data_IF_382786987511
#
_entry.id   IF_382786987511
#
_cell.length_a   1.000
_cell.length_b   1.000
_cell.length_c   1.000
_cell.angle_alpha   90.00
_cell.angle_beta   90.00
_cell.angle_gamma   90.00
#
_symmetry.space_group_name_H-M   'P 1'
#
loop_
_entity.id
_entity.type
_entity.pdbx_description
1 polymer ?
#
# COMPACT_ATOMS: atom_id res chain seq x y z
N UNK A 1 -38.83 43.11 33.31
CA UNK A 1 -38.14 41.88 33.01
C UNK A 1 -38.68 41.63 31.67
N UNK A 2 -37.70 41.15 30.68
CA UNK A 2 -36.98 40.59 30.25
C UNK A 2 -37.37 39.30 29.62
N UNK A 3 -37.39 39.23 28.26
CA UNK A 3 -36.33 38.00 27.80
C UNK A 3 -36.98 36.58 27.71
N UNK A 4 -36.97 35.71 26.12
CA UNK A 4 -36.33 36.65 25.05
C UNK A 4 -36.57 34.84 24.20
N UNK A 5 -36.72 34.84 22.74
CA UNK A 5 -36.17 33.27 22.07
C UNK A 5 -36.95 32.88 21.40
N UNK A 6 -36.05 32.74 19.68
CA UNK A 6 -36.57 32.41 18.59
C UNK A 6 -36.31 32.47 17.58
N UNK A 7 -34.89 33.13 17.30
CA UNK A 7 -34.66 33.54 15.78
C UNK A 7 -34.57 32.73 15.25
N UNK A 8 -35.64 32.40 13.87
CA UNK A 8 -35.49 31.53 12.79
C UNK A 8 -34.91 32.32 11.77
N UNK A 9 -33.39 31.77 11.28
CA UNK A 9 -32.40 33.14 10.32
C UNK A 9 -32.81 32.35 9.09
N UNK A 10 -33.37 33.27 7.60
CA UNK A 10 -33.37 32.46 6.82
C UNK A 10 -32.54 31.95 6.07
N UNK A 11 -32.80 31.05 5.47
CA UNK A 11 -31.59 30.43 4.79
C UNK A 11 -31.48 30.87 3.25
N UNK A 12 -30.26 30.98 2.98
CA UNK A 12 -29.32 31.96 2.15
C UNK A 12 -29.67 31.15 0.93
N UNK A 13 -30.15 31.26 -0.78
CA UNK A 13 -30.36 30.78 -1.74
C UNK A 13 -29.57 30.75 -2.44
N UNK A 14 -28.33 31.78 -2.17
CA UNK A 14 -28.09 32.36 -3.53
C UNK A 14 -25.98 31.22 -3.28
N UNK A 15 -25.65 30.54 -2.53
CA UNK A 15 -24.20 29.90 -2.08
C UNK A 15 -23.58 29.35 -4.05
N UNK A 16 -24.11 29.59 -4.83
CA UNK A 16 -24.03 28.49 -5.87
C UNK A 16 -23.50 29.59 -7.24
N UNK A 17 -23.47 30.99 -7.28
CA UNK A 17 -22.68 32.02 -8.15
C UNK A 17 -21.51 32.52 -8.19
N UNK A 18 -20.44 32.28 -8.97
CA UNK A 18 -18.79 32.73 -8.86
C UNK A 18 -19.31 33.95 -9.22
N UNK A 19 -19.85 34.50 -9.35
CA UNK A 19 -19.81 36.21 -10.11
C UNK A 19 -20.46 36.79 -8.87
N UNK A 20 -20.32 37.89 -7.76
CA UNK A 20 -20.72 38.51 -7.01
C UNK A 20 -21.66 39.77 -8.03
N UNK A 21 -23.18 39.63 -7.99
CA UNK A 21 -23.84 40.46 -8.42
C UNK A 21 -24.79 41.67 -7.55
N UNK A 22 -23.89 42.99 -7.73
CA UNK A 22 -24.00 43.82 -7.72
C UNK A 22 -25.75 44.72 -7.59
N UNK A 23 -26.64 45.17 -6.54
CA UNK A 23 -27.30 46.11 -6.40
C UNK A 23 -27.45 46.60 -5.39
N UNK A 24 -26.96 48.53 -5.94
CA UNK A 24 -27.06 49.51 -4.91
C UNK A 24 -28.01 49.65 -4.71
N UNK A 25 -28.44 50.25 -3.47
CA UNK A 25 -29.56 50.52 -2.33
C UNK A 25 -28.93 52.18 -2.19
N UNK A 26 -29.68 53.27 -2.14
CA UNK A 26 -29.14 54.59 -1.90
C UNK A 26 -28.71 55.27 -0.66
N UNK A 27 -28.31 54.27 0.50
CA UNK A 27 -28.38 54.94 1.66
C UNK A 27 -27.41 53.66 2.77
N UNK A 28 -25.96 54.38 2.50
CA UNK A 28 -25.13 54.20 3.28
C UNK A 28 -24.26 52.70 3.82
N UNK A 29 -23.28 52.57 3.43
CA UNK A 29 -21.93 51.99 4.05
C UNK A 29 -21.80 50.74 4.06
N UNK A 30 -21.31 49.98 2.77
CA UNK A 30 -20.85 48.17 2.83
C UNK A 30 -19.52 48.82 2.95
N UNK A 31 -19.07 47.84 4.17
CA UNK A 31 -17.38 47.88 4.36
C UNK A 31 -16.86 46.46 3.86
N UNK A 32 -16.54 45.98 2.36
CA UNK A 32 -16.37 45.27 1.72
C UNK A 32 -14.73 44.37 2.73
N UNK A 33 -14.99 43.68 3.40
CA UNK A 33 -14.22 42.84 4.09
C UNK A 33 -13.99 41.61 2.81
N UNK A 34 -12.95 42.20 1.83
CA UNK A 34 -12.06 40.91 0.93
C UNK A 34 -11.16 40.71 2.00
N UNK A 35 -11.12 39.81 2.33
CA UNK A 35 -9.86 39.07 2.98
C UNK A 35 -9.12 38.83 1.86
N UNK A 36 -7.87 39.44 1.64
CA UNK A 36 -6.71 39.53 0.48
C UNK A 36 -6.48 37.72 0.39
N UNK A 37 -6.64 37.20 -0.36
CA UNK A 37 -6.47 35.86 -0.96
C UNK A 37 -4.96 35.78 -1.30
N UNK A 38 -4.89 34.65 0.05
CA UNK A 38 -3.40 34.60 -0.11
C UNK A 38 -2.75 34.26 -1.40
N UNK A 39 -1.06 33.92 -1.46
CA UNK A 39 -1.15 33.86 -2.84
C UNK A 39 -0.86 32.31 -2.99
N UNK A 40 -1.33 31.92 -4.25
CA UNK A 40 -2.05 30.60 -4.48
C UNK A 40 -0.81 29.71 -3.92
N UNK A 41 -1.30 28.22 -3.67
CA UNK A 41 -0.66 26.85 -3.31
C UNK A 41 0.18 26.60 -4.85
N UNK A 42 1.50 26.12 -4.34
CA UNK A 42 2.40 25.53 -5.69
C UNK A 42 1.51 23.69 -5.46
N UNK A 43 1.47 23.44 -6.39
CA UNK A 43 1.93 21.59 -6.49
C UNK A 43 2.24 20.16 -5.52
N UNK A 44 1.28 19.42 -5.06
CA UNK A 44 1.25 18.51 -4.58
C UNK A 44 2.34 17.67 -4.74
N UNK A 45 3.14 17.13 -4.18
CA UNK A 45 4.02 15.99 -4.74
C UNK A 45 3.21 14.56 -3.99
N UNK A 46 2.39 13.42 -4.95
CA UNK A 46 1.98 11.97 -4.06
C UNK A 46 2.96 11.36 -4.31
N UNK A 47 3.58 10.22 -3.65
CA UNK A 47 4.77 9.40 -3.63
C UNK A 47 3.78 8.08 -2.86
N UNK A 48 3.68 6.94 -3.62
CA UNK A 48 3.31 5.64 -3.55
C UNK A 48 4.90 5.27 -2.43
N UNK A 49 4.19 4.94 -0.91
CA UNK A 49 5.58 3.99 -0.08
C UNK A 49 5.37 2.43 -0.04
N UNK A 50 5.91 1.60 -0.77
CA UNK A 50 5.37 0.74 -1.00
C UNK A 50 5.94 -0.10 1.00
N UNK A 51 5.05 -1.24 1.22
CA UNK A 51 5.03 -1.78 2.34
C UNK A 51 4.99 -3.36 2.91
N UNK A 52 6.10 -4.43 3.46
CA UNK A 52 5.35 -5.38 3.31
C UNK A 52 4.63 -5.22 4.65
N UNK A 53 3.51 -6.55 4.68
CA UNK A 53 2.70 -6.90 5.51
C UNK A 53 3.64 -7.11 6.73
N UNK A 54 4.59 -7.79 7.36
CA UNK A 54 5.15 -7.42 8.38
C UNK A 54 5.82 -6.20 8.68
N UNK A 55 5.98 -5.39 8.22
CA UNK A 55 6.38 -4.10 8.36
C UNK A 55 5.41 -2.97 9.06
N UNK A 56 4.30 -3.62 8.21
CA UNK A 56 2.86 -3.09 8.80
C UNK A 56 2.07 -3.37 10.41
N UNK A 57 2.91 -4.77 10.36
CA UNK A 57 2.38 -5.24 11.34
C UNK A 57 3.07 -4.90 12.71
N UNK A 58 4.31 -4.68 12.70
CA UNK A 58 5.16 -4.03 13.66
C UNK A 58 5.56 -2.79 13.67
N UNK A 59 4.93 -2.05 12.68
CA UNK A 59 5.64 -0.73 12.17
C UNK A 59 6.79 -0.46 11.99
N UNK A 60 7.43 0.44 10.99
CA UNK A 60 8.57 0.64 10.82
C UNK A 60 8.93 2.06 10.36
N UNK A 61 9.87 2.73 10.43
CA UNK A 61 10.90 4.15 10.19
C UNK A 61 11.59 3.79 8.98
N UNK A 62 11.34 4.28 7.60
CA UNK A 62 11.16 4.15 6.57
C UNK A 62 12.19 4.98 6.02
N UNK A 63 13.18 5.19 5.26
CA UNK A 63 13.58 6.69 4.50
C UNK A 63 13.38 6.65 2.96
N UNK A 64 12.81 7.70 3.00
CA UNK A 64 12.11 7.58 1.30
C UNK A 64 12.94 8.60 0.59
N UNK A 65 13.86 8.34 -0.50
CA UNK A 65 14.06 9.32 -1.36
C UNK A 65 12.73 10.37 -1.96
N UNK A 66 12.83 11.67 -1.66
CA UNK A 66 11.82 12.45 -2.70
C UNK A 66 12.82 13.03 -3.29
N UNK A 67 11.88 13.87 -4.60
CA UNK A 67 12.58 14.77 -5.99
C UNK A 67 10.98 15.38 -5.64
N UNK A 68 11.77 16.84 -5.63
CA UNK A 68 10.77 18.10 -5.58
C UNK A 68 11.94 19.10 -6.09
N UNK A 69 10.53 20.11 -6.65
CA UNK A 69 11.18 21.59 -6.76
C UNK A 69 11.55 22.22 -5.64
N UNK A 70 12.57 22.68 -5.42
CA UNK A 70 12.46 23.88 -4.35
C UNK A 70 12.94 25.10 -4.98
N UNK A 71 12.97 26.35 -4.18
CA UNK A 71 13.42 27.82 -4.63
C UNK A 71 15.38 27.46 -4.44
N UNK A 72 15.39 28.07 -5.50
CA UNK A 72 17.40 27.70 -5.58
C UNK A 72 18.02 28.29 -4.58
N UNK A 73 18.57 27.39 -4.18
CA UNK A 73 19.45 28.05 -2.63
C UNK A 73 20.04 29.16 -2.63
N UNK A 74 20.80 29.61 -3.93
CA UNK A 74 21.86 30.47 -3.87
C UNK A 74 21.06 31.89 -4.42
N UNK A 75 20.02 31.57 -5.43
CA UNK A 75 18.90 32.95 -5.60
C UNK A 75 17.93 33.17 -5.26
N UNK A 76 17.35 32.01 -4.21
CA UNK A 76 16.36 32.47 -3.18
C UNK A 76 14.88 32.46 -4.50
N UNK A 77 15.08 32.46 -5.73
CA UNK A 77 13.90 32.81 -6.56
C UNK A 77 14.31 33.89 -7.36
N UNK A 78 15.56 34.63 -7.52
CA UNK A 78 15.46 35.81 -8.19
C UNK A 78 16.12 35.19 -9.78
N UNK A 79 16.85 34.27 -9.79
CA UNK A 79 16.88 33.83 -11.14
C UNK A 79 18.62 34.60 -11.52
N UNK A 80 18.84 35.01 -10.30
CA UNK A 80 20.58 35.90 -10.65
C UNK A 80 21.23 35.23 -9.64
N UNK A 81 22.57 35.29 -9.20
CA UNK A 81 22.98 35.30 -7.81
C UNK A 81 23.67 36.47 -7.09
N UNK A 82 24.08 37.44 -7.59
CA UNK A 82 23.58 39.07 -7.10
C UNK A 82 22.77 39.54 -7.54
N UNK A 83 22.17 40.80 -6.21
CA UNK A 83 21.37 41.92 -6.49
C UNK A 83 21.57 42.51 -8.40
N UNK A 84 22.63 42.67 -8.70
CA UNK A 84 23.05 43.64 -9.65
C UNK A 84 23.15 42.84 -11.13
N UNK A 85 22.96 41.65 -10.70
CA UNK A 85 22.20 40.28 -11.64
C UNK A 85 21.10 40.39 -12.49
N UNK A 86 20.07 41.05 -11.95
CA UNK A 86 18.85 41.55 -12.15
C UNK A 86 18.55 42.84 -12.50
N UNK A 87 18.20 43.32 -13.76
CA UNK A 87 17.54 44.53 -14.22
C UNK A 87 16.02 44.81 -13.71
N UNK A 88 15.39 46.11 -13.53
CA UNK A 88 13.99 46.20 -13.67
C UNK A 88 13.73 45.87 -14.93
N UNK A 89 12.26 45.61 -14.91
CA UNK A 89 11.25 45.00 -16.59
C UNK A 89 11.33 46.37 -17.04
N UNK A 90 12.02 46.47 -17.93
CA UNK A 90 11.24 47.99 -19.06
C UNK A 90 9.88 48.00 -19.45
N UNK A 91 9.48 46.54 -19.77
CA UNK A 91 7.79 46.58 -20.20
C UNK A 91 7.39 46.98 -19.34
N UNK A 92 7.40 46.21 -18.28
CA UNK A 92 6.22 46.75 -16.72
C UNK A 92 6.35 47.74 -15.69
N UNK A 93 7.88 48.39 -16.20
CA UNK A 93 8.53 49.10 -15.36
C UNK A 93 8.09 48.65 -13.68
N UNK A 94 8.77 47.38 -13.57
CA UNK A 94 9.46 46.65 -12.29
C UNK A 94 7.91 46.36 -11.74
N UNK A 95 6.63 46.89 -11.92
CA UNK A 95 5.63 45.95 -11.33
C UNK A 95 5.13 45.00 -11.20
N UNK A 96 5.93 43.97 -12.29
CA UNK A 96 5.61 42.78 -12.91
C UNK A 96 4.31 42.43 -13.59
N UNK A 97 3.18 43.58 -14.07
CA UNK A 97 2.10 43.66 -14.46
C UNK A 97 1.79 44.69 -15.00
N UNK A 98 0.99 44.43 -16.24
CA UNK A 98 0.60 45.62 -17.09
C UNK A 98 -1.36 45.52 -16.82
N UNK A 99 -1.20 47.16 -16.57
CA UNK A 99 -3.17 47.08 -16.33
C UNK A 99 -3.75 47.42 -17.61
N UNK A 100 -4.78 47.00 -17.98
CA UNK A 100 -5.18 47.30 -18.93
C UNK A 100 -6.73 48.18 -18.61
N UNK A 101 -6.63 49.21 -18.87
CA UNK A 101 -8.49 49.86 -18.50
C UNK A 101 -9.23 49.18 -19.74
N UNK A 102 -10.04 48.48 -19.76
CA UNK A 102 -11.42 48.58 -20.92
C UNK A 102 -12.52 49.44 -20.26
N UNK A 103 -13.14 50.32 -21.18
CA UNK A 103 -14.26 51.40 -21.09
C UNK A 103 -15.68 50.33 -21.72
N UNK A 104 -16.16 49.92 -21.11
CA UNK A 104 -17.54 49.03 -21.74
C UNK A 104 -18.48 50.19 -22.60
N UNK A 105 -19.69 49.17 -23.31
CA UNK A 105 -20.18 50.57 -23.71
C UNK A 105 -21.49 51.50 -22.68
N UNK A 106 -21.41 50.67 -21.74
CA UNK A 106 -21.90 51.57 -20.88
C UNK A 106 -21.15 52.21 -19.61
N UNK A 107 -20.24 52.57 -20.08
CA UNK A 107 -19.17 53.88 -19.52
C UNK A 107 -18.74 53.15 -18.20
N UNK A 108 -18.63 51.83 -17.68
CA UNK A 108 -18.03 50.69 -16.48
C UNK A 108 -16.21 50.58 -17.36
N UNK A 109 -15.47 51.36 -16.50
CA UNK A 109 -14.42 51.12 -16.83
C UNK A 109 -14.26 50.07 -15.57
N UNK A 110 -13.52 48.69 -16.59
CA UNK A 110 -12.93 47.74 -16.23
C UNK A 110 -11.35 47.64 -16.35
N UNK A 111 -10.98 47.85 -15.02
CA UNK A 111 -9.34 47.23 -14.92
C UNK A 111 -9.06 45.83 -14.89
N UNK A 112 -8.01 45.74 -15.91
CA UNK A 112 -7.36 44.06 -16.33
C UNK A 112 -6.26 43.74 -15.76
N UNK A 113 -5.56 42.96 -15.24
CA UNK A 113 -4.14 43.27 -14.15
C UNK A 113 -3.70 42.01 -15.03
N UNK A 114 -2.84 42.23 -15.96
CA UNK A 114 -2.08 41.29 -16.86
C UNK A 114 -0.81 40.95 -16.18
N UNK A 115 -0.02 39.41 -15.80
CA UNK A 115 1.14 39.22 -15.38
C UNK A 115 1.61 39.41 -17.21
N UNK A 116 2.91 40.76 -16.83
CA UNK A 116 4.21 41.21 -17.80
C UNK A 116 4.20 39.59 -18.56
N UNK A 117 4.59 39.09 -19.43
CA UNK A 117 5.42 38.35 -20.18
C UNK A 117 6.64 38.33 -20.21
N UNK A 118 7.25 39.36 -20.34
CA UNK A 118 8.56 39.45 -20.31
C UNK A 118 9.49 38.93 -18.86
N UNK A 119 8.86 39.46 -17.91
CA UNK A 119 9.83 39.37 -16.41
C UNK A 119 8.41 38.09 -15.47
N UNK A 120 7.77 37.22 -16.45
CA UNK A 120 6.51 36.38 -15.26
C UNK A 120 6.19 36.85 -14.64
N UNK A 121 6.03 38.02 -14.29
CA UNK A 121 5.24 38.42 -12.56
C UNK A 121 6.26 39.06 -11.92
N UNK A 122 7.35 39.20 -12.27
CA UNK A 122 8.38 39.20 -11.34
C UNK A 122 9.15 40.62 -10.87
N UNK A 123 8.96 41.69 -12.20
CA UNK A 123 9.26 42.84 -12.08
C UNK A 123 10.47 43.35 -12.71
N UNK A 124 11.81 41.92 -12.35
CA UNK A 124 12.94 42.06 -13.15
C UNK A 124 13.29 41.00 -13.86
N UNK A 125 14.21 41.57 -15.13
CA UNK A 125 14.56 40.57 -15.60
C UNK A 125 16.22 40.25 -15.48
N UNK A 126 16.29 38.97 -15.79
CA UNK A 126 17.88 38.15 -15.24
C UNK A 126 18.67 38.66 -16.74
N UNK A 127 20.17 39.35 -16.33
CA UNK A 127 21.11 39.76 -17.10
C UNK A 127 22.01 38.52 -16.98
N UNK A 128 22.48 38.35 -15.54
CA UNK A 128 23.48 37.39 -15.20
C UNK A 128 22.65 36.00 -14.37
N UNK A 129 22.55 35.21 -15.35
CA UNK A 129 21.81 33.91 -15.14
C UNK A 129 22.54 33.19 -13.70
N UNK A 130 21.71 32.71 -12.69
CA UNK A 130 22.24 32.01 -11.76
C UNK A 130 23.10 30.61 -12.34
N UNK A 131 24.44 30.08 -11.80
CA UNK A 131 25.44 28.88 -12.38
C UNK A 131 24.02 28.23 -11.71
N UNK A 132 23.72 28.13 -10.72
CA UNK A 132 22.42 26.39 -10.29
C UNK A 132 21.75 26.26 -10.77
N UNK A 133 20.71 27.76 -11.34
CA UNK A 133 19.31 27.15 -11.86
C UNK A 133 19.57 27.46 -13.63
N UNK A 134 20.36 28.26 -14.02
CA UNK A 134 20.85 28.61 -15.08
C UNK A 134 19.37 29.83 -15.68
N UNK A 135 19.34 30.37 -14.42
CA UNK A 135 17.90 31.54 -14.64
C UNK A 135 16.36 31.10 -14.70
N UNK A 136 16.01 29.84 -14.22
CA UNK A 136 15.06 28.88 -13.62
C UNK A 136 14.55 29.44 -12.53
N UNK A 137 15.57 30.03 -11.57
CA UNK A 137 14.91 30.12 -10.21
C UNK A 137 14.68 28.64 -9.27
N UNK A 138 14.31 27.94 -10.17
CA UNK A 138 13.93 26.63 -9.06
C UNK A 138 14.88 25.57 -9.70
N UNK A 139 15.01 24.82 -8.52
CA UNK A 139 16.32 23.58 -8.55
C UNK A 139 15.41 22.27 -7.92
N UNK A 140 16.02 20.97 -8.95
CA UNK A 140 15.40 19.48 -8.41
C UNK A 140 16.41 19.44 -7.29
N UNK A 141 16.27 18.88 -6.19
CA UNK A 141 16.51 18.63 -4.97
C UNK A 141 15.92 17.55 -4.91
N UNK A 142 17.10 16.47 -4.52
CA UNK A 142 16.93 15.17 -3.77
C UNK A 142 16.97 14.69 -2.25
N UNK A 143 16.05 14.95 -1.89
CA UNK A 143 16.44 14.43 -0.19
C UNK A 143 15.94 13.38 1.17
N UNK A 144 16.36 12.49 1.39
CA UNK A 144 15.99 11.74 2.08
C UNK A 144 14.99 12.08 3.20
N UNK A 145 13.73 11.76 3.14
CA UNK A 145 13.37 11.74 4.58
C UNK A 145 12.68 11.00 5.07
N UNK A 146 12.56 11.00 6.57
CA UNK A 146 12.55 9.46 7.48
C UNK A 146 11.12 9.77 7.79
N UNK A 147 10.35 9.13 7.99
CA UNK A 147 8.99 9.02 8.05
C UNK A 147 8.86 7.55 8.84
N UNK A 148 7.89 7.82 10.07
CA UNK A 148 7.25 6.55 11.20
C UNK A 148 6.23 6.72 10.50
N UNK A 149 6.03 5.32 9.75
CA UNK A 149 4.62 4.36 9.31
C UNK A 149 4.20 3.71 11.17
N UNK A 150 2.92 4.10 11.49
CA UNK A 150 2.49 3.53 12.74
C UNK A 150 2.32 1.98 12.43
N UNK A 151 2.00 1.51 13.48
CA UNK A 151 1.23 -0.29 13.42
C UNK A 151 0.25 0.24 12.85
N UNK A 152 -0.24 -0.91 12.02
CA UNK A 152 -1.64 -1.17 11.44
C UNK A 152 -2.04 -0.17 10.52
N UNK A 153 -0.98 0.49 10.07
CA UNK A 153 -1.55 1.89 9.12
C UNK A 153 -2.33 0.68 7.46
N UNK A 154 -3.51 1.43 7.40
CA UNK A 154 -4.57 1.13 6.13
C UNK A 154 -3.94 0.97 4.81
N UNK A 155 -4.20 -0.12 3.90
CA UNK A 155 -3.48 0.22 2.57
C UNK A 155 -4.40 1.59 1.88
N UNK A 156 -3.57 2.63 1.43
CA UNK A 156 -4.19 3.64 0.63
C UNK A 156 -4.12 4.96 1.69
N UNK A 157 -3.64 4.58 2.78
CA UNK A 157 -3.49 5.54 4.08
C UNK A 157 -3.20 6.88 2.93
N UNK A 158 -3.03 7.70 3.86
CA UNK A 158 -2.12 9.13 3.25
C UNK A 158 -1.63 9.93 4.48
N UNK A 159 -0.41 10.01 4.60
CA UNK A 159 0.27 10.42 5.40
C UNK A 159 0.95 11.65 4.59
N UNK A 160 0.39 13.28 5.00
CA UNK A 160 0.81 14.58 4.37
C UNK A 160 1.69 15.32 5.41
N UNK A 161 2.74 15.39 4.77
CA UNK A 161 3.83 16.48 5.14
C UNK A 161 3.42 17.99 4.90
N UNK A 162 2.87 18.73 5.19
CA UNK A 162 3.17 20.52 4.85
C UNK A 162 4.20 21.27 4.38
N UNK A 163 3.70 21.90 3.45
CA UNK A 163 4.82 22.83 3.22
C UNK A 163 6.37 21.71 2.88
N UNK A 164 5.91 20.32 1.97
CA UNK A 164 7.17 19.53 1.97
C UNK A 164 7.18 19.21 0.39
N UNK A 165 5.93 19.97 -0.48
CA UNK A 165 5.39 19.71 -1.73
C UNK A 165 6.49 20.76 -2.70
N UNK A 166 5.81 21.01 -3.82
CA UNK A 166 6.61 21.28 -4.71
C UNK A 166 6.67 23.12 -4.26
N UNK A 167 7.46 23.93 -4.41
CA UNK A 167 8.11 25.49 -4.29
C UNK A 167 8.44 25.77 -5.72
N UNK A 168 7.25 27.18 -5.88
CA UNK A 168 6.97 28.01 -7.11
C UNK A 168 7.26 29.35 -6.49
N UNK A 169 8.18 30.21 -7.23
CA UNK A 169 8.18 32.06 -6.59
C UNK A 169 6.31 32.30 -6.99
N UNK A 170 6.48 33.09 -5.84
CA UNK A 170 5.19 33.74 -5.55
C UNK A 170 3.90 32.65 -4.93
N UNK A 171 4.04 31.46 -5.04
CA UNK A 171 3.20 30.60 -4.44
C UNK A 171 3.56 29.89 -3.41
N UNK A 172 2.48 29.55 -2.50
CA UNK A 172 2.78 29.08 -0.98
C UNK A 172 3.73 27.73 -1.29
N UNK A 173 4.13 26.95 -0.47
CA UNK A 173 4.97 25.20 -0.69
C UNK A 173 3.76 24.68 -0.94
N UNK A 174 4.01 23.67 -1.60
CA UNK A 174 2.73 22.14 -1.86
C UNK A 174 2.92 21.36 -0.46
N UNK A 175 2.28 20.40 -0.57
CA UNK A 175 2.37 19.47 0.42
C UNK A 175 2.74 18.34 -0.24
N UNK A 176 3.72 17.42 0.56
CA UNK A 176 4.21 15.77 0.29
C UNK A 176 3.14 15.02 1.01
N UNK A 177 2.19 14.52 -0.01
CA UNK A 177 1.58 13.60 0.11
C UNK A 177 1.95 12.18 0.01
N UNK A 178 2.29 11.13 1.30
CA UNK A 178 3.01 10.21 1.02
C UNK A 178 1.70 8.82 1.17
N UNK A 179 1.53 7.83 0.16
CA UNK A 179 -0.02 7.24 0.01
C UNK A 179 0.82 5.77 0.50
N UNK A 180 0.89 5.27 1.47
CA UNK A 180 0.67 3.47 1.52
C UNK A 180 0.55 2.58 0.78
N UNK A 181 1.29 1.69 0.55
CA UNK A 181 0.68 0.97 -0.38
C UNK A 181 1.47 -0.70 -0.10
N UNK A 182 0.42 -1.80 -0.06
CA UNK A 182 0.46 -2.65 0.06
C UNK A 182 1.23 -3.49 -0.88
N UNK A 183 2.48 -4.48 -0.40
CA UNK A 183 3.40 -5.19 -1.35
C UNK A 183 2.35 -6.81 -1.40
N UNK A 184 2.09 -7.35 -2.57
CA UNK A 184 1.60 -8.45 -2.35
C UNK A 184 2.63 -9.53 -1.34
N UNK A 185 1.75 -10.17 -0.60
CA UNK A 185 2.83 -11.52 0.14
C UNK A 185 2.00 -12.60 -0.63
N UNK A 186 2.91 -13.14 0.02
CA UNK A 186 2.96 -15.03 -0.85
C UNK A 186 1.69 -15.96 -0.07
N UNK A 187 1.90 -15.37 1.40
CA UNK A 187 0.74 -16.36 2.38
C UNK A 187 -1.07 -15.79 2.43
N UNK A 188 -0.74 -14.40 2.89
CA UNK A 188 -1.44 -13.29 3.36
C UNK A 188 -2.00 -12.51 2.25
N UNK A 189 -3.05 -12.24 2.60
CA UNK A 189 -4.08 -10.73 1.67
C UNK A 189 -4.75 -10.28 2.79
N UNK A 190 -4.26 -8.80 3.01
CA UNK A 190 -4.71 -7.93 3.76
C UNK A 190 -6.63 -7.66 3.32
N UNK A 191 -6.84 -7.31 3.72
CA UNK A 191 -8.62 -6.73 4.10
C UNK A 191 -8.18 -5.19 4.02
N UNK A 192 -9.69 -4.62 3.92
CA UNK A 192 -9.69 -3.43 3.75
C UNK A 192 -9.66 -2.89 5.51
N UNK A 193 -10.15 -3.32 6.16
CA UNK A 193 -10.90 -4.08 7.52
C UNK A 193 -9.79 -3.98 8.22
N UNK A 194 -8.47 -4.50 7.92
CA UNK A 194 -7.84 -4.55 9.09
C UNK A 194 -7.39 -6.11 9.01
N UNK A 195 -8.40 -7.25 8.62
CA UNK A 195 -8.33 -8.36 8.43
C UNK A 195 -7.40 -8.95 7.51
N UNK A 196 -6.97 -10.38 7.62
CA UNK A 196 -5.77 -10.85 7.22
C UNK A 196 -6.92 -12.22 6.80
N UNK A 197 -7.02 -12.52 5.27
CA UNK A 197 -7.16 -13.65 3.87
C UNK A 197 -5.90 -14.25 4.23
N UNK A 198 -6.02 -15.71 4.01
CA UNK A 198 -5.35 -17.03 4.10
C UNK A 198 -6.19 -18.14 3.67
N UNK A 199 -5.49 -18.18 2.02
CA UNK A 199 -5.78 -18.85 1.62
C UNK A 199 -5.25 -20.54 1.73
N UNK A 200 -5.80 -21.71 2.23
CA UNK A 200 -5.19 -22.52 2.88
C UNK A 200 -5.46 -23.74 1.80
N UNK A 201 -4.66 -24.30 1.21
CA UNK A 201 -4.37 -25.72 0.26
C UNK A 201 -4.58 -26.64 0.73
N UNK A 202 -5.87 -27.72 0.75
CA UNK A 202 -5.85 -28.99 1.95
C UNK A 202 -6.18 -30.01 0.47
N UNK A 203 -5.66 -31.35 0.85
CA UNK A 203 -6.13 -32.67 0.11
C UNK A 203 -7.39 -32.85 0.24
N UNK A 204 -8.10 -33.92 -0.86
CA UNK A 204 -8.89 -33.98 -0.68
C UNK A 204 -9.73 -35.43 0.78
N UNK A 205 -8.48 -35.73 0.95
CA UNK A 205 -8.66 -36.88 2.45
C UNK A 205 -8.26 -36.08 3.68
N UNK A 206 -7.70 -34.96 3.81
CA UNK A 206 -7.63 -34.44 4.56
C UNK A 206 -9.13 -33.68 4.65
N UNK A 207 -9.52 -32.99 3.96
CA UNK A 207 -11.01 -32.47 3.65
C UNK A 207 -12.07 -33.22 4.27
N UNK A 208 -11.82 -34.64 4.21
CA UNK A 208 -13.44 -35.70 4.45
C UNK A 208 -12.65 -35.95 5.82
N UNK A 209 -11.43 -36.17 6.42
CA UNK A 209 -11.08 -36.88 7.73
C UNK A 209 -11.08 -36.06 8.65
N UNK A 210 -10.92 -34.78 8.55
CA UNK A 210 -10.65 -33.72 9.79
C UNK A 210 -9.06 -33.41 9.47
N UNK A 211 -8.67 -32.15 9.92
CA UNK A 211 -6.80 -32.12 10.06
C UNK A 211 -6.58 -31.46 11.11
N UNK A 212 -5.53 -31.45 11.60
CA UNK A 212 -4.88 -30.46 12.22
C UNK A 212 -3.38 -29.66 11.69
N UNK A 213 -3.04 -28.58 11.74
CA UNK A 213 -2.24 -28.46 10.63
C UNK A 213 -1.61 -26.43 11.93
N UNK A 214 -0.21 -26.11 11.42
CA UNK A 214 0.34 -25.40 12.04
C UNK A 214 -0.14 -24.00 11.09
N UNK A 215 -0.13 -23.02 11.32
CA UNK A 215 -0.10 -22.19 10.15
C UNK A 215 1.14 -20.84 10.70
N UNK A 216 1.62 -20.71 9.98
CA UNK A 216 2.83 -19.89 10.97
C UNK A 216 2.31 -17.75 10.37
N UNK A 217 2.10 -17.52 11.44
CA UNK A 217 1.51 -15.64 11.34
C UNK A 217 2.59 -14.92 11.41
N UNK A 218 2.63 -13.74 10.90
CA UNK A 218 3.20 -12.68 10.39
C UNK A 218 4.28 -12.48 11.50
N UNK A 219 3.71 -12.48 13.18
CA UNK A 219 4.55 -12.72 14.40
C UNK A 219 6.03 -13.33 14.62
N UNK A 220 5.75 -14.64 13.28
CA UNK A 220 6.40 -16.12 13.49
C UNK A 220 5.33 -16.75 14.52
N UNK A 221 4.58 -16.27 15.66
CA UNK A 221 3.82 -17.56 15.70
C UNK A 221 2.95 -18.93 14.91
N UNK A 222 2.99 -20.04 16.29
CA UNK A 222 2.26 -20.74 15.16
C UNK A 222 0.98 -20.56 15.92
N UNK A 223 -0.01 -20.86 14.97
CA UNK A 223 -1.38 -21.30 15.41
C UNK A 223 -1.97 -22.37 14.56
N UNK A 224 -2.10 -24.06 15.79
CA UNK A 224 -2.80 -24.82 15.15
C UNK A 224 -4.47 -24.88 15.26
N UNK A 225 -4.47 -24.59 13.59
CA UNK A 225 -5.88 -24.66 13.02
C UNK A 225 -6.08 -26.45 13.16
N UNK A 226 -7.38 -26.77 13.91
CA UNK A 226 -8.10 -27.83 13.77
C UNK A 226 -9.05 -27.60 13.40
N UNK A 227 -9.89 -28.63 12.63
CA UNK A 227 -11.14 -28.71 11.62
C UNK A 227 -11.58 -30.03 11.74
N UNK A 228 -12.19 -30.83 12.59
CA UNK A 228 -12.53 -32.27 12.38
C UNK A 228 -13.80 -32.55 11.80
N UNK A 229 -14.25 -32.04 10.72
CA UNK A 229 -15.69 -32.41 10.19
C UNK A 229 -15.15 -32.43 8.95
N UNK A 230 -15.59 -32.86 8.19
CA UNK A 230 -15.86 -32.57 6.53
C UNK A 230 -15.93 -30.87 5.98
N UNK A 231 -14.68 -30.63 5.16
CA UNK A 231 -14.82 -29.18 5.07
C UNK A 231 -14.51 -29.20 3.65
N UNK A 232 -15.74 -28.27 2.90
CA UNK A 232 -16.20 -27.98 1.63
C UNK A 232 -14.98 -26.96 1.23
N UNK A 233 -15.15 -26.65 -0.59
CA UNK A 233 -13.99 -25.79 -0.63
C UNK A 233 -15.15 -24.68 -0.67
N UNK A 234 -13.99 -23.34 -0.32
CA UNK A 234 -14.56 -22.26 -0.43
C UNK A 234 -15.16 -22.11 1.29
N UNK A 235 -15.05 -22.83 2.31
CA UNK A 235 -15.23 -22.79 3.57
C UNK A 235 -14.19 -22.03 4.65
N UNK A 236 -14.82 -21.05 4.91
CA UNK A 236 -14.46 -19.63 5.77
C UNK A 236 -14.38 -20.05 6.96
N UNK A 237 -12.86 -19.89 7.47
CA UNK A 237 -13.17 -20.14 9.22
C UNK A 237 -12.55 -19.19 9.86
N UNK A 238 -13.01 -17.99 10.47
CA UNK A 238 -12.73 -17.05 11.07
C UNK A 238 -11.93 -17.37 12.73
N UNK A 239 -10.55 -16.27 12.79
CA UNK A 239 -10.09 -16.87 14.15
C UNK A 239 -10.17 -14.90 14.79
N UNK A 240 -10.70 -14.75 15.57
CA UNK A 240 -10.79 -13.26 16.07
C UNK A 240 -9.66 -12.74 16.40
N UNK A 241 -8.78 -11.37 16.61
CA UNK A 241 -8.03 -10.89 16.88
C UNK A 241 -6.68 -11.47 16.49
N UNK A 242 -6.28 -11.69 15.46
CA UNK A 242 -5.14 -12.55 14.99
C UNK A 242 -4.65 -12.09 13.64
N UNK A 243 -5.72 -10.97 13.33
CA UNK A 243 -5.06 -10.15 11.99
C UNK A 243 -4.32 -8.85 12.71
N UNK A 244 -4.04 -7.78 11.58
CA UNK A 244 -3.74 -6.61 11.59
C UNK A 244 -3.77 -6.14 12.84
N UNK A 245 -2.75 -5.43 13.55
CA UNK A 245 -2.75 -4.12 14.45
C UNK A 245 -3.96 -3.02 14.18
N UNK A 246 -5.02 -2.63 14.93
CA UNK A 246 -5.64 -1.62 14.09
C UNK A 246 -5.39 -0.13 15.16
N UNK A 247 -5.48 1.09 14.38
CA UNK A 247 -5.33 2.19 14.39
C UNK A 247 -6.29 2.41 16.00
N UNK A 248 -5.44 3.35 16.74
CA UNK A 248 -6.42 3.35 18.18
C UNK A 248 -7.72 3.95 17.59
N UNK A 249 -7.43 4.82 16.93
CA UNK A 249 -9.07 5.75 16.45
C UNK A 249 -10.32 4.20 16.34
N UNK A 250 -9.47 3.45 15.77
CA UNK A 250 -10.48 2.05 15.07
C UNK A 250 -10.79 1.46 16.25
N UNK A 251 -9.85 1.00 17.22
CA UNK A 251 -9.70 0.29 18.21
C UNK A 251 -10.50 0.90 19.47
N UNK A 252 -10.99 1.94 19.58
CA UNK A 252 -11.74 3.23 20.16
C UNK A 252 -13.45 2.66 19.54
N UNK A 253 -13.51 2.81 18.27
CA UNK A 253 -15.45 2.44 17.99
C UNK A 253 -15.69 1.28 17.96
N UNK A 254 -14.39 0.38 17.78
CA UNK A 254 -14.61 -1.49 18.07
C UNK A 254 -14.81 -1.83 19.19
N UNK A 255 -14.16 -0.73 20.30
CA UNK A 255 -14.51 -0.82 22.30
C UNK A 255 -16.28 -0.81 22.22
N UNK A 256 -16.25 0.94 21.54
CA UNK A 256 -17.67 1.45 21.94
C UNK A 256 -18.34 0.56 21.14
N UNK A 257 -18.61 -0.10 19.90
CA UNK A 257 -19.42 -0.98 19.49
C UNK A 257 -19.31 -2.19 20.48
N UNK A 258 -18.38 -2.83 20.60
CA UNK A 258 -18.60 -4.21 21.75
C UNK A 258 -19.27 -3.43 23.00
N UNK A 259 -19.10 -2.87 23.37
CA UNK A 259 -19.63 -2.61 24.33
C UNK A 259 -21.21 -2.05 24.70
N UNK A 260 -21.48 -1.38 23.25
CA UNK A 260 -23.08 -1.22 23.11
C UNK A 260 -23.74 -2.35 22.43
N UNK A 261 -23.27 -3.70 21.92
CA UNK A 261 -23.44 -4.58 21.61
C UNK A 261 -23.94 -5.63 22.91
N UNK A 262 -22.74 -5.88 23.80
CA UNK A 262 -22.85 -6.30 25.31
C UNK A 262 -24.38 -5.69 25.85
N UNK A 263 -23.97 -4.73 25.98
CA UNK A 263 -25.49 -3.69 26.52
C UNK A 263 -27.03 -3.97 25.90
N UNK A 264 -26.90 -4.08 24.65
CA UNK A 264 -28.16 -4.51 23.70
C UNK A 264 -28.10 -5.92 24.15
N UNK A 265 -27.30 -6.86 24.24
CA UNK A 265 -27.36 -8.12 24.59
C UNK A 265 -27.86 -8.72 26.15
N UNK A 266 -27.35 -7.66 27.00
CA UNK A 266 -27.89 -7.66 28.63
C UNK A 266 -29.25 -7.11 28.13
N UNK A 267 -29.60 -6.26 28.12
CA UNK A 267 -31.16 -5.99 27.39
C UNK A 267 -31.39 -6.73 27.27
N UNK A 268 -31.55 -7.38 26.18
CA UNK A 268 -32.37 -8.26 25.39
C UNK A 268 -32.47 -9.68 26.12
N UNK A 269 -31.06 -10.09 27.30
CA UNK A 269 -31.77 -11.52 28.03
C UNK A 269 -32.36 -10.82 29.19
N UNK A 270 -32.08 -9.79 29.72
CA UNK A 270 -33.49 -9.30 30.90
C UNK A 270 -34.90 -9.15 30.26
N UNK A 271 -34.65 -8.43 29.22
CA UNK A 271 -37.14 -8.81 28.55
C UNK A 271 -37.00 -10.05 28.60
N UNK A 272 -36.09 -11.16 28.17
CA UNK A 272 -36.45 -12.55 28.26
C UNK A 272 -36.57 -13.47 29.18
N UNK A 273 -36.32 -12.61 30.26
CA UNK A 273 -36.51 -13.16 31.64
C UNK A 273 -35.51 -14.20 32.21
N UNK A 274 -34.52 -14.02 31.63
CA UNK A 274 -33.20 -15.07 31.71
C UNK A 274 -32.59 -14.65 33.18
N UNK A 275 -32.35 -15.64 34.23
CA UNK A 275 -31.27 -15.32 35.14
C UNK A 275 -29.68 -15.34 34.53
N UNK A 276 -29.15 -14.24 34.53
CA UNK A 276 -27.61 -14.55 33.88
C UNK A 276 -27.13 -15.72 34.84
N UNK A 277 -26.75 -16.88 34.75
CA UNK A 277 -25.57 -17.61 35.07
C UNK A 277 -24.31 -16.67 34.86
N UNK A 278 -23.42 -16.39 36.35
CA UNK A 278 -22.25 -16.21 36.06
C UNK A 278 -22.00 -17.13 34.88
N UNK A 279 -21.78 -16.60 33.64
CA UNK A 279 -20.60 -17.41 32.89
C UNK A 279 -19.32 -17.20 33.20
N UNK A 280 -18.23 -18.34 33.84
CA UNK A 280 -17.05 -17.96 33.50
C UNK A 280 -16.35 -16.93 32.82
N UNK A 281 -15.68 -15.76 33.24
CA UNK A 281 -15.12 -14.91 33.01
C UNK A 281 -13.81 -15.89 32.32
N UNK A 282 -13.47 -15.98 30.95
CA UNK A 282 -12.68 -16.06 30.35
C UNK A 282 -11.86 -15.57 30.28
N UNK A 283 -10.69 -14.54 31.39
CA UNK A 283 -10.61 -13.57 31.67
C UNK A 283 -8.79 -13.19 30.82
N UNK A 284 -8.77 -14.39 29.66
CA UNK A 284 -7.42 -13.89 29.02
C UNK A 284 -7.90 -14.03 27.17
N UNK A 285 -8.94 -14.12 26.81
CA UNK A 285 -9.15 -14.20 25.43
C UNK A 285 -9.72 -12.78 24.73
N UNK A 286 -10.43 -12.14 25.57
CA UNK A 286 -11.73 -11.46 25.23
C UNK A 286 -10.98 -9.84 24.96
N UNK A 287 -9.79 -9.31 26.21
CA UNK A 287 -9.60 -8.21 25.60
C UNK A 287 -8.22 -7.76 24.85
N UNK A 288 -7.84 -8.76 23.99
CA UNK A 288 -6.88 -8.68 22.92
C UNK A 288 -8.05 -8.42 21.11
N UNK A 289 -9.08 -8.92 21.22
CA UNK A 289 -10.08 -9.35 20.07
C UNK A 289 -10.33 -7.36 19.97
N UNK A 290 -9.93 -6.77 20.61
CA UNK A 290 -10.69 -5.11 20.08
C UNK A 290 -9.01 -4.34 19.82
N UNK A 291 -8.16 -5.22 19.18
CA UNK A 291 -7.23 -4.34 18.97
C UNK A 291 -6.04 -4.53 17.81
N UNK A 292 -6.29 -5.86 17.34
CA UNK A 292 -6.13 -6.93 16.28
C UNK A 292 -7.89 -6.67 15.24
N UNK A 293 -6.79 -6.90 14.18
CA UNK A 293 -8.23 -7.74 13.16
C UNK A 293 -8.86 -8.75 13.07
N UNK A 294 -9.58 -9.49 12.53
CA UNK A 294 -9.53 -11.39 12.58
C UNK A 294 -8.86 -11.48 11.08
N UNK A 295 -8.17 -13.13 11.65
CA UNK A 295 -7.72 -14.02 10.65
C UNK A 295 -9.05 -14.89 9.99
N UNK A 296 -9.07 -14.39 8.48
CA UNK A 296 -10.33 -15.81 7.94
C UNK A 296 -9.12 -16.48 7.08
N UNK A 297 -9.23 -17.80 6.95
CA UNK A 297 -8.97 -18.84 6.75
C UNK A 297 -9.99 -19.24 5.54
N UNK A 298 -9.42 -19.31 4.56
CA UNK A 298 -10.71 -19.72 3.01
C UNK A 298 -9.88 -21.10 2.94
N UNK A 299 -10.61 -22.15 2.81
CA UNK A 299 -9.82 -23.61 2.68
C UNK A 299 -10.56 -23.59 1.21
N UNK A 300 -9.54 -24.38 0.45
CA UNK A 300 -9.51 -24.36 -0.87
C UNK A 300 -8.89 -26.08 -0.77
N UNK A 301 -10.50 -27.39 -1.56
CA UNK A 301 -10.09 -28.37 -1.43
C UNK A 301 -9.13 -28.44 -2.94
N UNK A 302 -8.08 -29.07 -3.00
CA UNK A 302 -7.07 -29.75 -4.19
C UNK A 302 -7.57 -31.29 -4.24
N UNK A 303 -8.58 -31.60 -5.46
CA UNK A 303 -8.62 -32.74 -6.20
C UNK A 303 -7.80 -33.23 -6.49
N UNK A 304 -7.08 -34.75 -6.80
CA UNK A 304 -6.47 -35.09 -7.15
C UNK A 304 -6.33 -35.25 -8.96
N UNK A 305 -5.55 -35.16 -9.91
CA UNK A 305 -6.16 -35.15 -11.59
C UNK A 305 -6.52 -36.05 -11.75
N UNK A 306 -6.23 -37.69 -10.95
CA UNK A 306 -6.76 -39.02 -11.72
C UNK A 306 -6.42 -39.88 -10.30
N UNK A 307 -7.51 -40.72 -10.06
CA UNK A 307 -7.33 -41.87 -9.26
C UNK A 307 -6.99 -42.60 -9.59
N UNK A 308 -4.94 -43.20 -9.25
CA UNK A 308 -4.43 -44.35 -9.47
C UNK A 308 -5.71 -45.58 -9.01
N UNK A 309 -5.08 -46.72 -9.77
CA UNK A 309 -5.75 -47.72 -9.56
C UNK A 309 -6.26 -48.55 -7.95
N UNK A 310 -5.36 -48.39 -7.77
CA UNK A 310 -4.79 -48.87 -6.16
C UNK A 310 -6.34 -48.22 -5.04
N UNK A 311 -5.52 -46.31 -5.25
CA UNK A 311 -6.86 -46.03 -5.04
C UNK A 311 -8.04 -46.12 -5.47
N UNK A 312 -8.43 -46.64 -6.27
CA UNK A 312 -9.78 -46.77 -7.64
C UNK A 312 -10.48 -47.91 -6.84
N UNK A 313 -9.32 -49.26 -5.62
CA UNK A 313 -9.41 -50.19 -5.51
C UNK A 313 -10.13 -50.15 -4.01
N UNK A 314 -9.41 -49.49 -3.01
CA UNK A 314 -10.11 -49.08 -2.11
C UNK A 314 -11.17 -48.13 -1.78
N UNK A 315 -11.51 -46.88 -2.52
CA UNK A 315 -12.69 -46.62 -2.62
C UNK A 315 -14.21 -47.34 -3.48
N UNK A 316 -13.55 -48.61 -3.83
CA UNK A 316 -15.12 -49.21 -4.37
C UNK A 316 -15.23 -49.81 -2.95
N UNK A 317 -14.66 -50.40 -1.88
CA UNK A 317 -15.00 -50.82 -0.68
C UNK A 317 -16.09 -49.79 -0.15
N UNK A 318 -16.23 -48.61 -0.20
CA UNK A 318 -16.41 -47.69 0.55
C UNK A 318 -18.18 -46.77 -0.13
N UNK A 319 -17.76 -47.10 -1.64
CA UNK A 319 -18.65 -45.95 -2.34
C UNK A 319 -19.35 -47.31 -3.67
N UNK A 320 -20.13 -47.19 -4.27
CA UNK A 320 -20.90 -47.89 -5.46
C UNK A 320 -20.27 -47.52 -6.35
N UNK A 321 -20.00 -48.09 -7.56
CA UNK A 321 -19.97 -47.56 -9.01
C UNK A 321 -19.97 -46.55 -9.71
N UNK A 322 -21.62 -46.26 -9.30
CA UNK A 322 -21.67 -44.78 -9.44
C UNK A 322 -21.63 -43.61 -9.43
N UNK A 323 -21.28 -43.46 -7.65
CA UNK A 323 -20.60 -42.67 -6.97
C UNK A 323 -19.30 -42.40 -7.53
N UNK A 324 -18.67 -43.65 -7.72
CA UNK A 324 -17.45 -43.71 -7.63
C UNK A 324 -17.11 -42.89 -9.79
N UNK A 325 -17.98 -42.95 -10.34
CA UNK A 325 -17.71 -42.62 -11.61
C UNK A 325 -18.19 -41.05 -11.41
N UNK A 326 -19.10 -40.64 -10.47
CA UNK A 326 -19.61 -39.03 -10.13
C UNK A 326 -17.88 -38.70 -9.81
N UNK A 327 -17.49 -39.14 -9.01
CA UNK A 327 -16.11 -38.63 -8.21
C UNK A 327 -15.02 -37.99 -9.26
N UNK A 328 -14.93 -39.47 -10.38
CA UNK A 328 -13.63 -39.25 -11.24
C UNK A 328 -14.21 -38.09 -12.13
N UNK A 329 -15.67 -38.22 -12.04
CA UNK A 329 -15.94 -36.59 -13.20
C UNK A 329 -16.00 -35.43 -12.47
N UNK A 330 -15.92 -35.61 -10.92
CA UNK A 330 -15.91 -34.60 -10.45
C UNK A 330 -14.62 -33.85 -10.48
N UNK A 331 -13.35 -34.97 -10.36
CA UNK A 331 -12.10 -35.11 -10.35
C UNK A 331 -11.48 -34.26 -11.85
N UNK A 332 -12.26 -34.98 -12.93
CA UNK A 332 -12.03 -33.86 -14.26
C UNK A 332 -12.45 -32.71 -14.29
N UNK A 333 -13.42 -32.56 -13.95
CA UNK A 333 -14.18 -30.71 -14.42
C UNK A 333 -13.71 -29.94 -13.25
N UNK A 334 -13.33 -30.54 -12.14
CA UNK A 334 -12.38 -29.41 -11.37
C UNK A 334 -10.66 -29.32 -12.15
N UNK A 335 -9.97 -30.52 -12.43
CA UNK A 335 -8.50 -30.27 -12.52
C UNK A 335 -8.92 -29.27 -14.20
N UNK A 336 -9.44 -29.63 -14.87
CA UNK A 336 -10.04 -28.40 -15.89
C UNK A 336 -9.80 -26.94 -15.29
N UNK A 337 -10.85 -26.79 -14.07
CA UNK A 337 -11.09 -25.13 -13.70
C UNK A 337 -9.66 -24.96 -12.96
N UNK A 338 -9.36 -25.61 -12.53
CA UNK A 338 -8.04 -25.43 -11.66
C UNK A 338 -6.81 -24.98 -12.80
N UNK A 339 -6.95 -24.96 -13.64
CA UNK A 339 -5.99 -25.00 -15.07
C UNK A 339 -5.94 -24.00 -15.69
N UNK A 340 -6.88 -23.25 -15.62
CA UNK A 340 -7.61 -21.51 -16.32
C UNK A 340 -7.42 -20.47 -15.00
N UNK A 341 -7.40 -20.97 -13.66
CA UNK A 341 -7.09 -19.99 -12.54
C UNK A 341 -5.41 -20.40 -12.33
N UNK A 342 -4.78 -20.76 -12.58
CA UNK A 342 -3.29 -21.05 -12.81
C UNK A 342 -2.85 -20.00 -13.34
N UNK A 343 -3.50 -19.31 -14.28
CA UNK A 343 -2.84 -18.35 -15.51
C UNK A 343 -2.71 -16.99 -14.87
N UNK A 344 -3.37 -16.78 -13.34
CA UNK A 344 -3.22 -15.26 -13.01
C UNK A 344 -1.99 -15.76 -11.72
N UNK A 345 -1.52 -17.44 -11.55
CA UNK A 345 -0.39 -16.79 -10.20
C UNK A 345 0.65 -17.43 -10.80
N UNK A 346 1.81 -16.39 -10.83
CA UNK A 346 2.98 -16.45 -11.00
C UNK A 346 3.76 -17.67 -10.71
N UNK A 347 4.41 -18.75 -11.93
CA UNK A 347 4.85 -19.76 -11.44
C UNK A 347 5.66 -19.78 -10.62
N UNK A 348 6.21 -20.22 -9.27
CA UNK A 348 6.65 -21.28 -8.81
C UNK A 348 6.32 -21.93 -7.63
N UNK A 349 6.75 -23.83 -7.21
CA UNK A 349 7.60 -24.52 -6.42
C UNK A 349 6.43 -24.57 -5.96
N UNK A 350 5.56 -25.77 -6.33
CA UNK A 350 4.62 -26.88 -5.66
C UNK A 350 3.53 -27.86 -6.38
N UNK A 351 4.54 -27.89 -7.61
CA UNK A 351 3.98 -29.14 -8.05
C UNK A 351 5.44 -30.33 -8.91
N UNK A 352 6.28 -30.33 -8.55
CA UNK A 352 7.26 -31.42 -8.30
C UNK A 352 7.01 -32.37 -7.80
N UNK A 353 6.23 -33.53 -8.25
CA UNK A 353 5.69 -34.44 -7.55
C UNK A 353 7.09 -35.47 -7.78
N UNK A 354 7.74 -36.45 -6.50
CA UNK A 354 8.56 -37.28 -7.01
C UNK A 354 8.49 -38.66 -7.92
N UNK A 355 9.66 -38.68 -8.16
CA UNK A 355 9.18 -39.54 -9.06
C UNK A 355 9.92 -40.75 -8.53
N UNK A 356 10.04 -41.43 -7.90
CA UNK A 356 10.49 -42.41 -6.93
C UNK A 356 9.80 -42.52 -5.59
N UNK A 357 8.58 -43.27 -6.01
CA UNK A 357 8.17 -43.96 -4.68
C UNK A 357 8.52 -45.73 -4.24
N UNK A 358 9.11 -46.00 -2.94
CA UNK A 358 9.49 -46.87 -3.06
C UNK A 358 8.08 -48.20 -2.69
N UNK A 359 8.49 -49.43 -2.76
CA UNK A 359 7.18 -50.08 -3.10
C UNK A 359 6.39 -50.87 -2.05
N UNK A 360 6.85 -50.34 -0.81
CA UNK A 360 6.71 -50.68 0.68
C UNK A 360 5.90 -50.09 1.12
N UNK A 361 5.42 -48.68 0.91
CA UNK A 361 4.56 -47.84 2.12
C UNK A 361 3.85 -46.69 1.31
N UNK A 362 2.53 -46.75 0.60
CA UNK A 362 2.10 -45.74 -0.41
C UNK A 362 1.57 -44.00 0.73
N UNK A 363 2.16 -44.05 1.13
CA UNK A 363 2.28 -43.18 2.61
C UNK A 363 2.93 -42.21 3.41
N UNK A 364 4.03 -42.83 3.06
CA UNK A 364 5.01 -41.80 3.67
C UNK A 364 6.50 -41.45 2.71
N UNK A 365 6.31 -40.44 2.01
CA UNK A 365 7.41 -39.86 1.59
C UNK A 365 8.64 -39.33 2.94
N UNK A 366 9.62 -40.26 2.73
CA UNK A 366 10.36 -40.05 3.66
C UNK A 366 11.36 -38.37 3.08
N UNK A 367 11.71 -37.60 3.80
CA UNK A 367 12.35 -36.64 3.52
C UNK A 367 13.82 -36.96 3.91
N UNK A 368 14.25 -37.15 2.94
CA UNK A 368 16.19 -36.85 2.53
C UNK A 368 16.31 -35.65 3.23
N UNK A 369 16.97 -34.95 4.42
CA UNK A 369 17.45 -33.17 4.25
C UNK A 369 18.78 -33.20 3.93
N UNK A 370 19.32 -31.78 3.12
CA UNK A 370 20.21 -31.84 2.57
C UNK A 370 21.19 -32.03 3.27
N UNK A 371 22.45 -33.37 3.37
CA UNK A 371 23.49 -33.12 3.72
C UNK A 371 24.76 -32.45 3.16
N UNK A 372 24.63 -31.34 3.75
CA UNK A 372 26.44 -30.33 3.28
C UNK A 372 27.23 -31.54 3.74
N UNK A 373 28.05 -31.50 3.11
CA UNK A 373 29.80 -32.18 2.97
C UNK A 373 30.56 -31.80 2.24
N UNK A 374 31.19 -31.08 2.26
CA UNK A 374 32.62 -30.55 1.73
C UNK A 374 33.05 -31.59 1.57
N UNK A 375 34.05 -32.07 0.20
CA UNK A 375 35.23 -32.69 0.00
C UNK A 375 36.25 -32.28 -0.69
N UNK A 376 36.99 -31.78 -0.54
CA UNK A 376 38.35 -31.32 -1.31
C UNK A 376 39.15 -32.50 -1.95
N UNK A 377 39.66 -32.46 -2.65
CA UNK A 377 40.82 -33.09 -3.37
C UNK A 377 40.92 -35.04 -3.53
N UNK A 378 41.21 -35.10 -4.95
CA UNK A 378 42.22 -35.91 -5.56
C UNK A 378 42.52 -35.85 -6.65
N UNK A 379 43.59 -35.63 -7.02
CA UNK A 379 44.75 -36.08 -8.38
C UNK A 379 45.87 -37.08 -7.63
N UNK A 380 46.71 -37.11 -8.64
CA UNK A 380 46.61 -38.30 -9.94
C UNK A 380 46.82 -39.49 -10.35
N UNK A 381 46.52 -39.43 -11.35
CA UNK A 381 47.40 -40.91 -11.81
C UNK A 381 47.40 -40.68 -13.40
N UNK A 382 48.84 -40.84 -13.82
CA UNK A 382 49.14 -40.69 -15.47
C UNK A 382 49.72 -42.39 -15.50
N UNK A 383 50.09 -42.44 -16.91
CA UNK A 383 50.09 -41.85 -18.47
C UNK A 383 49.85 -42.88 -19.09
N UNK A 384 49.13 -42.31 -20.84
CA UNK A 384 49.68 -42.90 -21.73
C UNK A 384 50.04 -41.99 -22.80
N UNK A 385 51.12 -41.91 -23.38
CA UNK A 385 51.87 -40.69 -24.15
C UNK A 385 52.23 -41.36 -25.84
N UNK A 386 52.49 -40.39 -26.53
CA UNK A 386 52.70 -40.45 -27.74
C UNK A 386 52.80 -39.06 -28.52
N UNK A 387 53.56 -38.19 -29.27
CA UNK A 387 53.93 -37.58 -30.54
C UNK A 387 52.76 -36.68 -31.15
N UNK A 388 53.07 -35.64 -31.28
CA UNK A 388 54.53 -34.99 -32.02
C UNK A 388 53.66 -32.87 -32.32
N UNK A 389 54.79 -32.73 -32.93
CA UNK A 389 54.90 -31.06 -33.37
C UNK A 389 54.27 -29.94 -32.51
N UNK A 390 55.33 -28.75 -32.60
CA UNK A 390 56.05 -28.09 -33.11
C UNK A 390 55.14 -26.74 -33.27
N UNK A 391 55.62 -25.36 -33.25
CA UNK A 391 57.12 -24.53 -32.91
C UNK A 391 56.59 -23.77 -32.88
N UNK A 392 57.21 -22.82 -31.79
CA UNK A 392 57.70 -21.35 -32.05
C UNK A 392 57.13 -20.24 -31.68
N UNK A 393 57.72 -19.10 -31.35
CA UNK A 393 57.40 -17.78 -31.04
C UNK A 393 56.33 -17.28 -30.13
N UNK A 394 57.26 -16.30 -29.12
CA UNK A 394 57.82 -15.61 -28.85
C UNK A 394 57.40 -14.12 -27.83
N UNK A 395 58.69 -13.96 -27.09
CA UNK A 395 58.40 -12.62 -26.48
C UNK A 395 57.13 -11.52 -25.95
N UNK A 396 56.62 -11.04 -25.12
CA UNK A 396 58.11 -10.44 -24.55
C UNK A 396 57.27 -10.17 -22.86
N UNK A 397 58.10 -9.57 -22.09
CA UNK A 397 58.07 -8.68 -20.73
C UNK A 397 58.06 -7.36 -20.74
N UNK A 398 57.29 -7.43 -19.74
CA UNK A 398 57.26 -5.73 -19.60
C UNK A 398 56.33 -5.18 -18.15
N UNK A 399 57.42 -5.39 -17.00
CA UNK A 399 57.12 -4.74 -15.70
C UNK A 399 57.49 -3.80 -16.22
N UNK A 400 56.73 -2.20 -15.84
CA UNK A 400 57.15 -1.05 -14.97
C UNK A 400 56.22 -0.43 -14.55
N UNK A 401 56.18 -0.17 -12.62
CA UNK A 401 55.49 0.86 -12.25
C UNK A 401 56.42 1.76 -12.04
N UNK A 402 55.57 3.55 -11.90
CA UNK A 402 56.33 4.82 -11.47
C UNK A 402 55.60 6.06 -12.28
N UNK A 403 54.96 6.80 -11.06
CA UNK A 403 54.34 8.10 -11.07
C UNK A 403 53.44 8.17 -12.07
#
# INVERSE_FOLDING_TARGET
>A
GGGGGGGGGPAKPYAQFPFDLYVSTPSGGFEFHSAPKGPPKAEDVVLDVPLTLEEVFTGVNKTVPVRRQRLCPLCHGRGAEHDNGTAPCSACGASGRHLYTHADRRGYKHVINTTCEWCEGTGHVVVEPCPVCGGRRVTVEAQPLNITVPAGTRDGAQITMPAQGTERLGYNPGDLVLQVRYLPHAKFRATSDGGLLYQARIPLIDALVGFARNLTMLDGSKLLIRHDIVTFSGYRQTYRGRGLPLTDEVQRQNREAAAAAKAAAKAAAEAAGGSVGEEEEGEGEDEVAGAFGDLDIEFTVIFPRRLSMAQRLILRDLMDEEELAILEDVIRLSAARDAERAAWLTDDEETRHCRTCDAGNPFLCVREAPATELTLLASPARPRGAADDAGAAGADAGANAGA
#
